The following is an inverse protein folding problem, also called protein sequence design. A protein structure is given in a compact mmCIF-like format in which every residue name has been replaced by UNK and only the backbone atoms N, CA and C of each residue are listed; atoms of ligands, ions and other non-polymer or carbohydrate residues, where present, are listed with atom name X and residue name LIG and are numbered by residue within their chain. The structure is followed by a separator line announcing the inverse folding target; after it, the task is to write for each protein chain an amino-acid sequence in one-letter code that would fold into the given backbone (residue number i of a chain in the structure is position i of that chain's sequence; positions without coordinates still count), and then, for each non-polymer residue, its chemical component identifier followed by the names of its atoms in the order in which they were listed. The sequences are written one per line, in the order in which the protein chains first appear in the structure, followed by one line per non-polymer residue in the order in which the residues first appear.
data_IF_918682213959
#
_entry.id   IF_918682213959
#
_cell.length_a   1.000
_cell.length_b   1.000
_cell.length_c   1.000
_cell.angle_alpha   90.00
_cell.angle_beta   90.00
_cell.angle_gamma   90.00
#
_symmetry.space_group_name_H-M   'P 1'
#
loop_
_entity.id
_entity.type
_entity.pdbx_description
1 polymer ?
#
# COMPACT_ATOMS: atom_id res chain seq x y z
N UNK A 1 -46.06 17.59 25.15
CA UNK A 1 -45.17 17.79 24.20
C UNK A 1 -43.76 17.61 24.48
N UNK A 2 -43.45 16.66 26.26
CA UNK A 2 -42.22 16.37 26.98
C UNK A 2 -41.33 14.97 26.87
N UNK A 3 -42.11 14.15 25.90
CA UNK A 3 -41.86 13.49 25.92
C UNK A 3 -41.23 12.57 24.81
N UNK A 4 -40.96 13.70 23.26
CA UNK A 4 -40.13 13.66 22.60
C UNK A 4 -38.58 14.37 22.57
N UNK A 5 -38.53 14.73 24.03
CA UNK A 5 -37.80 15.46 24.56
C UNK A 5 -36.05 14.34 25.06
N UNK A 6 -36.86 13.75 26.06
CA UNK A 6 -36.45 12.83 26.82
C UNK A 6 -35.71 11.23 26.23
N UNK A 7 -36.58 10.91 24.87
CA UNK A 7 -36.19 9.88 24.28
C UNK A 7 -34.83 10.33 23.49
N UNK A 8 -34.57 11.34 23.18
CA UNK A 8 -33.14 11.90 22.30
C UNK A 8 -32.72 12.10 23.18
N UNK A 9 -32.54 12.95 24.69
CA UNK A 9 -31.77 12.24 25.53
C UNK A 9 -31.11 11.26 26.21
N UNK A 10 -31.81 10.12 25.88
CA UNK A 10 -31.47 8.56 26.42
C UNK A 10 -30.68 8.12 25.25
N UNK A 11 -31.38 8.34 24.08
CA UNK A 11 -30.53 8.10 22.63
C UNK A 11 -28.84 8.64 22.54
N UNK A 12 -29.25 10.06 22.97
CA UNK A 12 -27.93 10.47 22.94
C UNK A 12 -26.52 9.76 24.02
N UNK A 13 -27.22 9.69 25.25
CA UNK A 13 -26.43 9.10 26.24
C UNK A 13 -25.81 8.27 25.63
N UNK A 14 -27.08 7.10 25.11
CA UNK A 14 -26.03 5.70 24.57
C UNK A 14 -25.52 5.76 23.64
N UNK A 15 -25.70 6.79 22.74
CA UNK A 15 -24.49 6.73 21.56
C UNK A 15 -23.03 7.01 22.65
N UNK A 16 -23.65 8.04 23.27
CA UNK A 16 -22.33 8.47 23.81
C UNK A 16 -21.13 7.29 24.94
N UNK A 17 -22.16 6.55 25.58
CA UNK A 17 -21.59 5.52 25.81
C UNK A 17 -21.15 4.51 25.16
N UNK A 18 -21.54 4.33 24.08
CA UNK A 18 -21.19 3.05 23.13
C UNK A 18 -19.79 3.70 22.38
N UNK A 19 -19.62 5.04 22.24
CA UNK A 19 -18.79 5.91 21.66
C UNK A 19 -17.56 5.42 22.78
N UNK A 20 -17.76 6.06 23.88
CA UNK A 20 -16.52 5.57 24.94
C UNK A 20 -16.15 4.39 24.96
N UNK A 21 -17.33 3.16 24.95
CA UNK A 21 -16.61 2.10 24.82
C UNK A 21 -15.62 1.60 23.45
N UNK A 22 -16.09 1.82 22.81
CA UNK A 22 -15.42 1.86 21.43
C UNK A 22 -13.97 2.40 21.72
N UNK A 23 -13.86 3.62 22.09
CA UNK A 23 -12.72 3.97 22.10
C UNK A 23 -12.04 3.52 23.43
N UNK A 24 -12.44 3.00 24.41
CA UNK A 24 -11.71 2.13 25.21
C UNK A 24 -10.96 0.85 25.17
N UNK A 25 -11.25 0.17 23.42
CA UNK A 25 -11.16 -0.96 23.34
C UNK A 25 -10.54 -0.60 21.66
N UNK A 26 -10.15 0.86 21.35
CA UNK A 26 -9.09 1.01 20.34
C UNK A 26 -7.88 0.54 20.75
N UNK A 27 -7.40 -0.08 19.80
CA UNK A 27 -5.95 -0.25 19.81
C UNK A 27 -5.49 1.36 18.86
N UNK A 28 -3.84 1.08 18.95
CA UNK A 28 -2.96 2.23 17.87
C UNK A 28 -3.88 2.19 16.57
N UNK A 29 -4.16 0.97 15.86
CA UNK A 29 -4.44 1.39 14.61
C UNK A 29 -6.16 1.86 14.62
N UNK A 30 -6.87 1.87 15.11
CA UNK A 30 -8.19 1.97 15.53
C UNK A 30 -8.37 3.52 15.97
N UNK A 31 -7.51 4.33 16.79
CA UNK A 31 -7.11 5.77 16.90
C UNK A 31 -6.86 6.51 16.09
N UNK A 32 -5.81 6.11 14.87
CA UNK A 32 -5.37 6.28 13.34
C UNK A 32 -6.29 6.81 12.38
N UNK A 33 -7.09 5.33 12.74
CA UNK A 33 -8.18 5.39 11.18
C UNK A 33 -9.58 6.73 11.55
N UNK A 34 -9.60 6.17 13.09
CA UNK A 34 -10.53 7.65 13.63
C UNK A 34 -9.84 9.12 13.56
N UNK A 35 -8.97 9.12 14.04
CA UNK A 35 -8.19 10.47 13.58
C UNK A 35 -7.83 11.12 12.23
N UNK A 36 -8.03 10.40 11.45
CA UNK A 36 -8.34 10.56 9.88
C UNK A 36 -9.90 10.61 9.60
N UNK A 37 -10.48 10.53 10.15
CA UNK A 37 -11.93 10.65 10.29
C UNK A 37 -12.64 12.05 10.06
N UNK A 38 -11.63 12.38 10.90
CA UNK A 38 -12.04 13.76 11.49
C UNK A 38 -11.97 15.15 10.35
N UNK A 39 -12.48 16.29 10.37
CA UNK A 39 -12.10 17.28 9.62
C UNK A 39 -10.59 18.09 10.13
N UNK A 40 -9.97 18.81 9.05
CA UNK A 40 -8.94 19.31 9.08
C UNK A 40 -9.00 20.26 10.78
N UNK A 41 -9.94 20.73 10.54
CA UNK A 41 -10.21 22.09 11.84
C UNK A 41 -10.45 21.25 12.87
N UNK A 42 -10.99 20.06 13.22
CA UNK A 42 -10.78 18.70 14.48
C UNK A 42 -9.66 18.33 14.92
N UNK A 43 -9.01 18.14 13.57
CA UNK A 43 -7.74 17.40 13.70
C UNK A 43 -6.42 18.50 14.35
N UNK A 44 -6.68 19.88 13.95
CA UNK A 44 -5.80 21.11 14.06
C UNK A 44 -6.39 21.56 15.85
N UNK A 45 -7.50 20.92 15.96
CA UNK A 45 -8.18 21.65 18.01
C UNK A 45 -7.37 20.54 18.57
N UNK A 46 -7.10 19.07 18.16
CA UNK A 46 -6.47 17.93 19.04
C UNK A 46 -5.05 18.20 19.12
N UNK A 47 -4.95 18.45 17.96
CA UNK A 47 -3.27 18.26 17.72
C UNK A 47 -2.20 19.85 18.15
N UNK A 48 -2.98 20.64 17.93
CA UNK A 48 -2.13 22.23 17.73
C UNK A 48 -1.59 22.73 16.52
N UNK A 49 -0.53 23.49 16.53
CA UNK A 49 0.24 23.86 15.41
C UNK A 49 0.72 22.50 14.91
N UNK A 50 0.45 21.94 13.78
CA UNK A 50 0.68 21.23 12.79
C UNK A 50 2.29 21.92 11.58
N UNK A 51 3.36 21.73 12.06
CA UNK A 51 4.30 22.34 11.38
C UNK A 51 4.02 22.31 9.78
N UNK A 52 4.57 23.12 8.96
CA UNK A 52 3.94 23.84 7.32
C UNK A 52 4.29 22.42 7.05
N UNK A 53 3.34 21.75 5.62
CA UNK A 53 3.49 20.53 5.31
C UNK A 53 4.96 21.05 4.05
N UNK A 54 4.86 22.31 3.54
CA UNK A 54 5.35 22.48 2.88
C UNK A 54 6.88 22.93 3.15
N UNK A 55 7.14 22.90 4.54
CA UNK A 55 8.55 22.31 5.30
C UNK A 55 9.30 21.21 5.61
N UNK A 56 8.52 19.66 4.91
CA UNK A 56 8.53 18.87 5.40
C UNK A 56 9.04 18.21 4.07
N UNK A 57 10.58 18.26 2.93
CA UNK A 57 10.68 18.57 2.15
C UNK A 57 11.35 16.77 1.82
N UNK A 58 11.34 15.95 3.30
CA UNK A 58 11.90 14.30 3.13
C UNK A 58 10.72 13.46 2.84
N UNK A 59 11.31 13.10 1.74
CA UNK A 59 10.52 11.97 1.05
C UNK A 59 10.82 10.88 2.56
N UNK A 60 9.38 10.55 3.04
CA UNK A 60 8.69 9.72 4.42
C UNK A 60 9.19 8.20 4.06
N UNK A 61 10.47 7.96 4.25
CA UNK A 61 11.34 6.43 3.95
C UNK A 61 10.98 6.12 5.38
N UNK A 62 10.66 6.95 6.64
CA UNK A 62 10.46 5.77 7.64
C UNK A 62 9.26 4.79 7.28
N UNK A 63 8.06 5.07 6.59
CA UNK A 63 7.15 3.87 6.53
C UNK A 63 7.77 2.68 5.48
N UNK A 64 8.50 3.55 4.46
CA UNK A 64 9.05 2.53 3.11
C UNK A 64 10.09 2.02 4.51
N UNK A 65 10.88 2.03 5.22
CA UNK A 65 11.73 1.38 5.80
C UNK A 65 11.13 0.15 6.99
N UNK A 66 9.45 0.38 7.50
CA UNK A 66 9.25 -0.47 8.23
C UNK A 66 8.59 -1.37 7.47
N UNK A 67 7.90 -1.08 5.96
CA UNK A 67 7.55 -2.40 6.07
C UNK A 67 8.41 -3.42 5.39
N UNK A 68 9.78 -2.78 4.75
CA UNK A 68 10.72 -3.26 4.55
C UNK A 68 11.54 -4.21 5.74
N UNK A 69 11.73 -3.62 7.05
CA UNK A 69 12.15 -3.92 7.84
C UNK A 69 11.27 -5.32 8.49
N UNK A 70 9.58 -5.20 7.83
CA UNK A 70 9.02 -6.13 8.35
C UNK A 70 9.07 -7.70 7.46
N UNK A 71 8.91 -7.16 5.94
CA UNK A 71 8.99 -8.28 5.23
C UNK A 71 10.69 -9.25 5.83
N UNK A 72 11.63 -8.59 6.06
CA UNK A 72 13.20 -9.13 5.75
C UNK A 72 12.40 -10.03 7.32
N UNK A 73 11.65 -9.41 8.48
CA UNK A 73 11.52 -11.01 9.25
C UNK A 73 10.61 -12.02 8.88
N UNK A 74 10.01 -12.40 7.79
CA UNK A 74 8.57 -13.23 6.99
C UNK A 74 9.80 -14.48 7.00
N UNK A 75 9.26 -15.74 7.71
CA UNK A 75 10.28 -16.61 7.44
C UNK A 75 9.25 -17.33 6.02
N UNK A 76 9.82 -18.26 5.26
CA UNK A 76 9.09 -19.17 4.79
C UNK A 76 8.74 -20.19 5.35
N UNK A 77 7.07 -20.65 5.22
CA UNK A 77 6.60 -21.53 5.88
C UNK A 77 6.06 -22.11 4.99
N UNK A 78 6.71 -23.60 4.88
CA UNK A 78 5.88 -24.65 4.18
C UNK A 78 4.74 -24.84 4.13
N UNK A 79 3.85 -24.79 4.42
CA UNK A 79 2.39 -24.82 4.84
C UNK A 79 1.58 -24.05 3.98
N UNK A 80 1.86 -22.54 3.44
CA UNK A 80 1.56 -21.83 2.95
C UNK A 80 1.35 -21.72 1.38
N UNK A 81 2.34 -22.31 1.00
CA UNK A 81 2.82 -22.50 -0.36
C UNK A 81 2.03 -22.93 -1.32
N UNK A 82 1.34 -24.15 -0.91
CA UNK A 82 0.36 -25.06 -1.66
C UNK A 82 -1.28 -24.72 -1.85
N UNK A 83 -1.54 -23.61 -1.28
CA UNK A 83 -2.52 -22.43 -1.38
C UNK A 83 -2.83 -21.05 -1.65
N UNK A 84 -1.48 -20.73 -2.56
CA UNK A 84 -1.08 -19.50 -3.12
C UNK A 84 -1.56 -19.32 -4.73
N UNK A 85 -3.00 -19.15 -4.52
CA UNK A 85 -3.23 -18.65 -6.58
C UNK A 85 -2.38 -17.39 -6.34
N UNK A 86 -1.69 -17.64 -7.96
CA UNK A 86 -0.49 -16.59 -8.37
C UNK A 86 -1.47 -16.16 -9.34
N UNK A 87 -1.35 -14.53 -9.30
CA UNK A 87 -2.30 -13.48 -9.91
C UNK A 87 -2.04 -13.74 -11.66
N UNK A 88 -2.27 -14.28 -12.45
CA UNK A 88 -2.24 -14.05 -14.33
C UNK A 88 -1.87 -12.43 -15.06
N UNK A 89 -0.50 -12.37 -14.58
CA UNK A 89 0.15 -11.05 -14.96
C UNK A 89 0.95 -11.30 -16.44
N UNK A 90 0.79 -12.20 -17.18
CA UNK A 90 2.34 -12.39 -18.18
C UNK A 90 1.46 -11.82 -19.32
N UNK A 91 0.16 -10.77 -19.53
CA UNK A 91 -0.08 -9.87 -20.52
C UNK A 91 0.21 -8.60 -20.06
N UNK A 92 0.56 -8.43 -18.58
CA UNK A 92 0.84 -7.03 -18.49
C UNK A 92 2.47 -6.75 -18.11
N UNK A 93 3.21 -8.06 -17.84
CA UNK A 93 4.50 -8.57 -18.23
C UNK A 93 4.89 -8.20 -19.35
N UNK A 94 4.23 -8.84 -20.60
CA UNK A 94 4.54 -8.37 -22.04
C UNK A 94 4.45 -7.29 -22.61
N UNK A 95 3.35 -6.24 -21.93
CA UNK A 95 3.11 -4.98 -22.27
C UNK A 95 3.76 -3.99 -21.87
N UNK A 96 4.62 -4.57 -20.79
CA UNK A 96 5.44 -3.41 -20.18
C UNK A 96 6.80 -3.79 -20.86
N UNK A 97 7.28 -4.81 -21.56
CA UNK A 97 8.27 -5.04 -21.81
C UNK A 97 9.35 -5.64 -20.82
N UNK A 98 8.86 -6.25 -19.54
CA UNK A 98 9.35 -6.85 -18.48
C UNK A 98 10.26 -8.29 -18.90
N UNK A 99 11.04 -8.41 -19.38
CA UNK A 99 12.07 -9.98 -19.36
C UNK A 99 11.59 -10.51 -18.21
N UNK A 100 11.77 -12.49 -18.93
CA UNK A 100 11.64 -13.60 -18.00
C UNK A 100 12.63 -13.57 -16.34
N UNK A 101 13.88 -12.92 -16.46
CA UNK A 101 14.57 -12.53 -15.21
C UNK A 101 13.53 -11.46 -14.48
N UNK A 102 13.02 -10.44 -14.54
CA UNK A 102 12.23 -9.42 -14.03
C UNK A 102 10.56 -10.06 -13.99
N UNK A 103 9.96 -11.08 -15.15
CA UNK A 103 8.80 -11.50 -14.41
C UNK A 103 8.92 -12.61 -13.19
N UNK A 104 10.31 -13.44 -13.13
CA UNK A 104 10.84 -14.37 -12.27
C UNK A 104 10.78 -13.34 -10.82
N UNK A 105 11.10 -12.91 -10.66
CA UNK A 105 11.37 -11.75 -9.43
C UNK A 105 9.67 -11.61 -8.84
N UNK A 106 8.56 -10.74 -9.91
CA UNK A 106 7.80 -10.64 -9.68
C UNK A 106 6.99 -11.72 -8.86
N UNK A 107 7.04 -12.87 -9.42
CA UNK A 107 6.38 -14.13 -9.11
C UNK A 107 7.31 -14.69 -7.95
N UNK A 108 8.38 -14.39 -7.64
CA UNK A 108 8.91 -14.59 -5.81
C UNK A 108 8.24 -13.76 -5.34
N UNK A 109 7.72 -12.41 -5.05
CA UNK A 109 7.31 -11.43 -4.55
C UNK A 109 5.73 -11.98 -4.24
N UNK A 110 4.83 -12.67 -5.21
CA UNK A 110 3.90 -12.70 -5.22
C UNK A 110 3.61 -13.95 -3.90
N UNK A 111 4.48 -14.72 -3.64
CA UNK A 111 4.61 -16.21 -2.75
C UNK A 111 4.66 -14.94 -1.07
N UNK A 112 4.99 -13.97 -1.07
CA UNK A 112 5.33 -13.24 -0.08
C UNK A 112 3.80 -11.87 0.30
N UNK A 113 2.86 -12.17 -0.84
CA UNK A 113 1.75 -10.94 -0.67
C UNK A 113 0.85 -11.37 0.63
N UNK A 114 1.01 -12.78 0.96
CA UNK A 114 -0.33 -13.41 1.88
C UNK A 114 0.01 -12.26 3.03
N UNK A 115 1.28 -12.58 3.95
CA UNK A 115 1.74 -12.11 4.94
C UNK A 115 2.21 -10.28 4.43
N UNK A 116 2.21 -9.75 3.65
CA UNK A 116 2.81 -8.46 3.43
C UNK A 116 0.91 -7.95 3.66
N UNK A 117 0.02 -8.76 2.99
CA UNK A 117 -1.51 -7.82 2.95
C UNK A 117 -1.89 -8.46 4.58
N UNK A 118 -1.69 -9.25 5.80
CA UNK A 118 -2.08 -9.58 6.29
C UNK A 118 -1.03 -8.26 7.45
N UNK A 119 0.29 -8.06 7.09
CA UNK A 119 0.22 -6.65 7.72
C UNK A 119 -0.11 -5.72 7.65
N UNK A 120 -0.35 -5.48 6.56
CA UNK A 120 -1.20 -4.13 5.73
C UNK A 120 -2.51 -4.18 6.86
N UNK A 121 -3.54 -4.87 6.55
CA UNK A 121 -4.44 -5.37 7.10
C UNK A 121 -4.20 -5.00 8.88
N UNK A 122 -3.25 -5.56 9.40
CA UNK A 122 -3.70 -5.42 10.78
C UNK A 122 -2.65 -3.94 11.56
N UNK A 123 -1.98 -3.31 10.32
CA UNK A 123 -1.72 -1.83 10.50
C UNK A 123 -3.35 -1.22 10.25
N UNK A 124 -2.72 0.24 10.37
CA UNK A 124 -3.57 1.29 9.90
C UNK A 124 -3.99 1.46 8.25
N UNK A 125 -5.09 1.90 7.73
CA UNK A 125 -5.17 2.56 6.30
C UNK A 125 -4.09 3.24 5.82
N UNK A 126 -3.84 4.06 6.90
CA UNK A 126 -2.95 5.08 6.54
C UNK A 126 -1.76 4.21 5.88
N UNK A 127 -0.77 3.95 6.59
CA UNK A 127 0.23 2.97 6.03
C UNK A 127 -0.10 2.33 4.50
N UNK A 128 -1.19 1.74 4.71
CA UNK A 128 -1.26 0.72 3.23
C UNK A 128 -1.33 1.92 1.92
N UNK A 129 -2.69 2.99 2.69
CA UNK A 129 -2.51 3.82 1.38
C UNK A 129 -1.29 4.63 0.73
N UNK A 130 -0.49 5.14 2.24
CA UNK A 130 0.62 5.94 1.77
C UNK A 130 2.00 5.02 1.36
N UNK A 131 2.29 3.87 1.53
CA UNK A 131 2.89 2.89 0.92
C UNK A 131 2.52 3.01 -0.77
N UNK A 132 0.77 2.64 -1.13
CA UNK A 132 1.07 3.10 -1.79
C UNK A 132 0.97 3.95 -2.86
N UNK A 133 0.74 5.41 -2.20
CA UNK A 133 0.70 6.60 -2.81
C UNK A 133 2.39 7.09 -3.12
N UNK A 134 3.43 6.17 -2.17
CA UNK A 134 4.58 6.73 -2.21
C UNK A 134 4.81 5.54 -3.38
N UNK A 135 4.43 4.42 -3.97
CA UNK A 135 4.92 3.67 -4.97
C UNK A 135 4.60 4.08 -6.11
N UNK A 136 3.77 4.56 -6.33
CA UNK A 136 2.74 5.54 -7.01
C UNK A 136 3.75 6.51 -8.06
N UNK A 137 4.09 7.54 -6.66
CA UNK A 137 4.78 8.36 -6.67
C UNK A 137 6.53 8.19 -7.55
N UNK A 138 6.87 7.50 -6.86
CA UNK A 138 8.68 6.69 -7.33
C UNK A 138 8.08 6.46 -9.18
N UNK A 139 7.10 5.25 -9.22
CA UNK A 139 6.88 4.72 -10.70
C UNK A 139 6.83 6.00 -11.52
N UNK A 140 5.91 7.02 -11.29
CA UNK A 140 5.65 8.10 -11.82
C UNK A 140 6.62 8.84 -12.25
N UNK A 141 7.12 9.33 -11.50
CA UNK A 141 8.79 9.61 -11.64
C UNK A 141 9.77 9.02 -12.55
N UNK A 142 10.56 7.91 -12.29
CA UNK A 142 11.07 7.18 -13.08
C UNK A 142 10.25 6.40 -14.38
N UNK A 143 9.37 6.01 -14.69
CA UNK A 143 8.86 6.01 -15.75
C UNK A 143 9.13 7.07 -16.96
N UNK A 144 9.16 8.11 -16.89
CA UNK A 144 9.50 9.08 -17.79
C UNK A 144 11.05 9.56 -17.96
N UNK A 145 11.79 8.33 -17.52
CA UNK A 145 13.28 8.23 -18.01
C UNK A 145 13.32 7.10 -18.28
N UNK A 146 12.97 6.04 -17.57
CA UNK A 146 12.96 4.48 -18.06
C UNK A 146 12.00 3.76 -18.50
N UNK A 147 12.07 2.52 -18.97
CA UNK A 147 11.16 1.56 -19.49
C UNK A 147 11.55 0.06 -19.31
N UNK A 148 10.52 -0.98 -19.35
CA UNK A 148 10.97 -1.95 -19.35
C UNK A 148 11.53 -2.64 -18.28
N UNK A 149 12.85 -3.62 -18.53
CA UNK A 149 13.90 -3.83 -17.01
C UNK A 149 14.55 -2.84 -16.33
N UNK A 150 15.03 -1.50 -17.10
CA UNK A 150 15.80 -0.68 -16.79
C UNK A 150 14.33 0.51 -15.88
N UNK A 151 13.34 -0.17 -16.11
CA UNK A 151 12.26 0.95 -14.99
C UNK A 151 11.92 0.30 -14.18
N UNK A 152 12.04 -1.10 -13.95
CA UNK A 152 12.07 -2.06 -12.81
C UNK A 152 12.81 -1.92 -12.01
N UNK A 153 14.30 -1.68 -12.40
CA UNK A 153 15.36 -1.55 -11.55
C UNK A 153 15.75 -0.49 -10.80
N UNK A 154 14.88 0.87 -11.54
CA UNK A 154 14.93 2.38 -11.36
C UNK A 154 14.02 2.15 -9.88
N UNK A 155 12.81 1.88 -10.33
CA UNK A 155 11.68 1.76 -8.95
C UNK A 155 12.51 1.08 -7.53
N UNK A 156 13.76 0.23 -7.94
CA UNK A 156 14.33 -1.07 -7.11
C UNK A 156 14.93 0.04 -6.10
N UNK A 157 15.83 0.51 -7.24
CA UNK A 157 17.05 1.49 -6.31
C UNK A 157 16.25 2.61 -5.93
N UNK A 158 15.51 3.32 -6.18
CA UNK A 158 14.94 4.47 -5.52
C UNK A 158 14.28 4.08 -4.33
N UNK A 159 13.50 2.99 -4.32
CA UNK A 159 12.66 2.95 -2.75
C UNK A 159 13.55 2.43 -2.01
N UNK A 160 14.87 1.53 -2.65
CA UNK A 160 15.37 0.77 -1.15
C UNK A 160 16.78 1.62 -0.51
N UNK A 161 16.41 1.44 1.00
CA UNK A 161 17.69 2.19 1.56
C UNK A 161 18.99 2.34 0.88
N UNK A 162 19.44 1.08 0.94
CA UNK A 162 20.70 0.73 0.24
C UNK A 162 20.75 -0.62 -0.92
N UNK A 163 21.54 -0.58 -1.59
CA UNK A 163 21.64 -1.41 -2.45
C UNK A 163 21.69 -2.86 -2.24
N UNK A 164 21.85 -3.45 -1.08
CA UNK A 164 21.93 -4.96 -0.78
C UNK A 164 20.84 -5.72 -0.91
N UNK A 165 20.69 -6.87 -1.47
CA UNK A 165 20.00 -7.72 -1.92
C UNK A 165 18.71 -8.17 -1.05
N UNK A 166 18.83 -7.71 0.37
CA UNK A 166 17.69 -8.31 1.41
C UNK A 166 16.57 -7.11 1.24
N UNK A 167 17.11 -5.63 1.28
CA UNK A 167 16.40 -4.51 0.64
C UNK A 167 15.51 -4.62 -0.57
N UNK A 168 15.98 -4.81 -1.66
CA UNK A 168 16.20 -4.42 -2.92
C UNK A 168 14.95 -6.17 -2.95
N UNK A 169 15.16 -7.67 -2.59
CA UNK A 169 13.79 -8.81 -2.23
C UNK A 169 12.51 -7.97 -1.70
N UNK A 170 12.93 -7.19 -0.53
CA UNK A 170 11.60 -6.57 0.05
C UNK A 170 10.35 -5.63 -0.96
N UNK A 171 11.52 -4.64 -1.50
CA UNK A 171 11.42 -4.07 -2.25
C UNK A 171 10.44 -4.58 -3.81
N UNK A 172 10.87 -5.44 -3.97
CA UNK A 172 10.37 -6.26 -5.42
C UNK A 172 8.74 -6.86 -4.70
N UNK A 173 9.21 -7.47 -3.10
CA UNK A 173 7.43 -7.77 -2.72
C UNK A 173 6.67 -6.69 -3.14
N UNK A 174 7.06 -5.54 -2.54
CA UNK A 174 6.05 -4.59 -2.40
C UNK A 174 5.81 -3.96 -4.01
N UNK A 175 6.68 -3.89 -4.75
CA UNK A 175 6.48 -3.89 -6.05
C UNK A 175 5.51 -4.86 -6.81
N UNK A 176 5.26 -6.13 -6.20
CA UNK A 176 4.57 -6.92 -7.11
C UNK A 176 3.37 -6.80 -6.31
N UNK A 177 2.90 -6.41 -5.06
CA UNK A 177 1.35 -5.87 -4.72
C UNK A 177 1.03 -5.22 -5.90
N UNK A 178 1.60 -4.18 -5.70
CA UNK A 178 1.46 -2.90 -6.80
C UNK A 178 1.03 -3.01 -8.30
N UNK A 179 2.00 -4.00 -8.57
CA UNK A 179 1.85 -4.59 -10.00
C UNK A 179 0.79 -5.56 -10.45
N UNK A 180 0.64 -6.20 -9.29
CA UNK A 180 -1.26 -7.06 -9.02
C UNK A 180 -2.37 -6.21 -9.19
N UNK A 181 -2.24 -5.14 -8.26
CA UNK A 181 -3.16 -4.27 -8.10
C UNK A 181 -3.17 -2.82 -9.35
N UNK A 182 -2.75 -2.87 -10.61
CA UNK A 182 -2.79 -1.60 -11.47
C UNK A 182 -2.25 -0.94 -11.01
N UNK A 183 -1.45 -0.11 -9.56
CA UNK A 183 -0.78 0.59 -9.23
C UNK A 183 0.38 1.54 -10.24
N UNK A 184 1.30 0.55 -10.38
CA UNK A 184 2.05 0.69 -11.19
C UNK A 184 2.22 -0.51 -12.34
N UNK A 185 2.84 -0.25 -13.49
CA UNK A 185 3.32 -0.52 -14.46
C UNK A 185 1.67 -0.43 -15.45
N UNK A 186 1.87 -0.57 -16.47
CA UNK A 186 0.55 -0.07 -17.59
C UNK A 186 0.05 -1.40 -17.56
N UNK A 187 -1.62 -1.65 -17.76
CA UNK A 187 -2.25 -2.30 -18.16
C UNK A 187 -2.47 -2.22 -19.57
N UNK A 188 -2.56 -3.23 -20.32
CA UNK A 188 -3.16 -3.61 -21.65
C UNK A 188 -4.21 -3.07 -21.86
N UNK A 189 -4.58 -2.20 -22.51
CA UNK A 189 -6.04 -1.63 -23.12
C UNK A 189 -6.70 -2.51 -24.05
N UNK A 190 -7.87 -2.59 -23.84
CA UNK A 190 -8.43 -3.32 -24.90
C UNK A 190 -8.40 -2.83 -26.19
N UNK A 191 -8.40 -1.43 -26.51
CA UNK A 191 -8.32 -1.24 -28.08
C UNK A 191 -6.47 -1.48 -28.98
N UNK A 192 -5.31 -1.83 -27.78
CA UNK A 192 -3.97 -2.08 -28.13
C UNK A 192 -4.06 -3.96 -28.03
N UNK A 193 -5.04 -4.51 -27.81
CA UNK A 193 -4.97 -6.21 -28.32
C UNK A 193 -5.53 -6.58 -29.29
N UNK A 194 -6.07 -5.62 -30.07
CA UNK A 194 -6.60 -6.14 -31.75
C UNK A 194 -5.50 -5.84 -32.57
N UNK A 195 -4.90 -5.08 -32.29
CA UNK A 195 -3.81 -4.85 -32.93
C UNK A 195 -2.67 -5.58 -33.53
N UNK A 196 -2.27 -6.07 -32.18
CA UNK A 196 -1.42 -7.19 -31.58
C UNK A 196 -1.58 -8.54 -32.42
N UNK A 197 -2.71 -8.68 -32.31
CA UNK A 197 -3.56 -9.98 -33.02
C UNK A 197 -3.60 -9.90 -34.47
N UNK A 198 -3.32 -8.84 -35.11
CA UNK A 198 -3.60 -8.85 -36.58
C UNK A 198 -1.89 -9.07 -37.23
N UNK A 199 -1.10 -8.84 -36.35
CA UNK A 199 0.43 -9.13 -36.86
C UNK A 199 0.97 -10.42 -36.72
N UNK A 200 0.44 -11.56 -36.37
CA UNK A 200 0.94 -12.82 -36.23
C UNK A 200 0.13 -13.64 -37.54
#
# INVERSE_FOLDING_TARGET
MEGYSILDTQEKMLARHLFQNKILKADAKDMENILFKLDDDQILSISGNIPDPASIKMLDYSMLNEVVSHIMKLTLNKGDIAKVILPDVDKKIKFNNLSKPIACLLNNGFFQLHALNEYLANNSNFLADSLRDKMNDIYTHEKSQSKGDDLFWAIVNCASPTAETMYQTSVIVIMSKYFETCDIFEEPNDIQQSKINEKQ
#
